data_IF_021648891667
#
_entry.id   IF_021648891667
#
_cell.length_a   1.000
_cell.length_b   1.000
_cell.length_c   1.000
_cell.angle_alpha   90.00
_cell.angle_beta   90.00
_cell.angle_gamma   90.00
#
_symmetry.space_group_name_H-M   'P 1'
#
loop_
_entity.id
_entity.type
_entity.pdbx_description
1 polymer ?
#
# COMPACT_ATOMS: atom_id res chain seq x y z
N UNK A 1 1.15 1.17 30.89
CA UNK A 1 0.18 0.62 29.96
C UNK A 1 0.93 1.06 28.56
N UNK A 2 1.40 0.45 27.55
CA UNK A 2 2.17 0.50 26.31
C UNK A 2 0.62 1.37 25.44
N UNK A 3 1.63 2.38 25.36
CA UNK A 3 0.44 3.55 24.36
C UNK A 3 0.95 2.89 22.78
N UNK A 4 0.79 2.09 22.19
CA UNK A 4 0.76 1.61 21.02
C UNK A 4 0.11 2.46 19.58
N UNK A 5 0.87 2.98 19.18
CA UNK A 5 0.00 3.75 17.41
C UNK A 5 -0.08 2.48 17.07
N UNK A 6 -1.25 1.93 16.56
CA UNK A 6 -1.76 1.26 15.69
C UNK A 6 -1.74 1.60 14.12
N UNK A 7 -1.68 1.13 13.60
CA UNK A 7 -1.30 1.79 11.68
C UNK A 7 -2.41 0.73 11.43
N UNK A 8 -4.04 1.00 10.66
CA UNK A 8 -4.65 -0.09 10.40
C UNK A 8 -4.63 0.28 8.72
N UNK A 9 -4.52 -1.01 8.25
CA UNK A 9 -4.36 -0.97 6.40
C UNK A 9 -5.68 -1.35 6.05
N UNK A 10 -6.49 -0.51 5.09
CA UNK A 10 -7.40 -1.46 4.88
C UNK A 10 -7.89 -1.41 3.16
N UNK A 11 -7.17 -2.58 2.75
CA UNK A 11 -7.27 -2.81 1.40
C UNK A 11 -8.76 -3.27 0.86
N UNK A 12 -9.30 -2.75 -0.06
CA UNK A 12 -10.69 -2.38 -0.49
C UNK A 12 -11.01 -3.85 -1.53
N UNK A 13 -9.69 -3.94 -2.19
CA UNK A 13 -9.64 -4.67 -2.94
C UNK A 13 -10.30 -4.76 -4.62
N UNK A 14 -10.76 -5.29 -5.31
CA UNK A 14 -12.06 -4.91 -6.35
C UNK A 14 -12.90 -4.67 -5.94
N UNK A 15 -13.33 -3.74 -4.76
CA UNK A 15 -14.77 -3.47 -4.05
C UNK A 15 -14.54 -1.76 -4.24
N UNK A 16 -16.25 -1.52 -3.76
CA UNK A 16 -16.32 -0.28 -3.37
C UNK A 16 -16.38 0.67 -4.92
N UNK A 17 -17.33 1.28 -4.71
CA UNK A 17 -18.21 2.19 -5.85
C UNK A 17 -18.10 3.35 -4.37
N UNK A 18 -19.14 4.87 -5.36
CA UNK A 18 -18.70 6.16 -4.73
C UNK A 18 -19.79 6.42 -3.77
N UNK A 19 -20.63 5.58 -3.67
CA UNK A 19 -21.84 5.28 -2.79
C UNK A 19 -21.38 5.06 -1.63
N UNK A 20 -20.29 4.24 -1.80
CA UNK A 20 -19.65 3.47 -0.10
C UNK A 20 -18.46 4.59 0.55
N UNK A 21 -18.29 5.48 -0.19
CA UNK A 21 -17.49 7.02 0.34
C UNK A 21 -18.10 7.31 1.72
N UNK A 22 -19.11 7.05 1.52
CA UNK A 22 -20.15 7.63 2.89
C UNK A 22 -19.81 7.30 4.19
N UNK A 23 -19.24 5.56 4.01
CA UNK A 23 -18.97 4.75 5.31
C UNK A 23 -17.72 5.42 5.94
N UNK A 24 -16.91 6.22 5.30
CA UNK A 24 -15.65 6.55 5.99
C UNK A 24 -16.22 7.36 7.04
N UNK A 25 -17.35 8.18 6.93
CA UNK A 25 -17.71 8.69 8.01
C UNK A 25 -17.48 8.18 9.43
N UNK A 26 -18.32 7.33 9.84
CA UNK A 26 -18.09 6.20 11.02
C UNK A 26 -16.41 5.84 11.26
N UNK A 27 -15.41 6.04 10.13
CA UNK A 27 -13.71 5.96 11.14
C UNK A 27 -13.73 7.51 11.41
N UNK A 28 -13.80 8.31 10.64
CA UNK A 28 -13.74 9.93 10.72
C UNK A 28 -14.20 9.99 12.26
N UNK A 29 -15.53 9.37 12.75
CA UNK A 29 -15.94 9.41 14.42
C UNK A 29 -15.16 8.90 15.12
N UNK A 30 -14.74 8.16 14.79
CA UNK A 30 -14.30 6.69 15.50
C UNK A 30 -12.94 7.50 16.46
N UNK A 31 -11.95 8.10 14.93
CA UNK A 31 -10.57 8.85 14.96
C UNK A 31 -11.06 10.45 15.99
N UNK A 32 -11.84 11.26 15.93
CA UNK A 32 -12.18 11.67 16.85
C UNK A 32 -12.19 11.78 18.57
N UNK A 33 -12.44 10.17 18.49
CA UNK A 33 -12.29 10.18 20.71
C UNK A 33 -10.99 10.00 20.70
N UNK A 34 -11.01 10.30 21.94
CA UNK A 34 -9.54 10.62 22.67
C UNK A 34 -8.43 9.73 22.24
N UNK A 35 -9.20 8.60 23.08
CA UNK A 35 -8.33 7.04 22.93
C UNK A 35 -7.78 6.56 21.77
N UNK A 36 -8.93 7.04 20.37
CA UNK A 36 -8.09 6.65 19.12
C UNK A 36 -7.50 7.35 18.49
N UNK A 37 -7.04 8.67 18.91
CA UNK A 37 -6.39 10.06 18.27
C UNK A 37 -4.88 9.76 17.34
N UNK A 38 -4.32 8.65 18.72
CA UNK A 38 -3.26 8.42 17.68
C UNK A 38 -2.88 7.20 16.77
N UNK A 39 -4.32 6.50 16.62
CA UNK A 39 -4.42 5.52 15.50
C UNK A 39 -3.72 6.41 14.45
N UNK A 40 -3.59 5.40 13.06
CA UNK A 40 -3.39 5.76 11.54
C UNK A 40 -4.26 4.62 11.00
N UNK A 41 -5.04 5.13 10.25
CA UNK A 41 -6.11 4.39 9.48
C UNK A 41 -5.94 4.85 7.87
N UNK A 42 -4.94 3.90 6.96
CA UNK A 42 -4.83 4.33 5.60
C UNK A 42 -6.21 3.01 4.69
N UNK A 43 -6.57 4.08 3.60
CA UNK A 43 -7.84 3.26 2.85
C UNK A 43 -7.05 3.27 1.39
N UNK A 44 -6.97 2.32 1.08
CA UNK A 44 -6.59 1.86 0.01
C UNK A 44 -7.21 1.31 -1.09
N UNK A 45 -8.50 2.32 -1.64
CA UNK A 45 -9.37 2.03 -2.44
C UNK A 45 -9.22 1.74 -3.63
N UNK A 46 -10.14 0.85 -5.11
CA UNK A 46 -9.46 0.99 -6.45
C UNK A 46 -8.86 2.26 -6.76
N UNK A 47 -8.08 2.12 -7.73
CA UNK A 47 -7.55 3.56 -8.65
C UNK A 47 -8.57 4.46 -9.12
N UNK A 48 -9.79 4.07 -9.12
CA UNK A 48 -11.28 4.95 -9.81
C UNK A 48 -11.30 5.79 -8.38
N UNK A 49 -11.29 5.34 -7.46
CA UNK A 49 -11.87 6.02 -6.36
C UNK A 49 -10.97 6.83 -5.41
N UNK A 50 -9.79 6.70 -5.34
CA UNK A 50 -8.21 7.56 -5.07
C UNK A 50 -9.03 8.50 -4.62
N UNK A 51 -8.81 9.94 -5.81
CA UNK A 51 -9.08 11.20 -5.77
C UNK A 51 -10.55 11.63 -4.63
N UNK A 52 -11.58 10.68 -4.81
CA UNK A 52 -13.16 10.85 -4.42
C UNK A 52 -12.53 10.80 -2.64
N UNK A 53 -11.64 9.16 -2.24
CA UNK A 53 -11.62 9.19 -1.22
C UNK A 53 -10.68 10.23 -0.41
N UNK A 54 -9.51 10.59 -0.97
CA UNK A 54 -8.77 12.03 -0.71
C UNK A 54 -9.27 13.04 -0.91
N UNK A 55 -10.18 13.69 -1.18
CA UNK A 55 -11.08 14.60 -0.69
C UNK A 55 -12.56 14.55 0.32
N UNK A 56 -12.91 13.54 0.42
CA UNK A 56 -13.12 12.65 1.80
C UNK A 56 -12.56 13.09 2.97
N UNK A 57 -11.20 12.71 2.65
CA UNK A 57 -10.81 12.85 4.43
C UNK A 57 -9.47 13.44 4.21
N UNK A 58 -9.91 14.91 3.47
CA UNK A 58 -8.98 16.02 3.35
C UNK A 58 -8.46 16.60 4.76
N UNK A 59 -9.37 17.07 5.52
CA UNK A 59 -9.33 17.53 6.83
C UNK A 59 -8.98 16.36 8.20
N UNK A 60 -8.78 15.45 8.05
CA UNK A 60 -8.34 14.17 8.53
C UNK A 60 -6.90 13.99 8.46
N UNK A 61 -7.11 12.91 9.85
CA UNK A 61 -5.23 11.86 9.64
C UNK A 61 -5.33 10.62 8.85
N UNK A 62 -6.70 10.09 8.33
CA UNK A 62 -6.83 9.36 7.36
C UNK A 62 -5.82 9.52 6.10
N UNK A 63 -5.26 8.47 5.59
CA UNK A 63 -4.67 8.34 4.66
C UNK A 63 -5.14 7.75 3.93
N UNK A 64 -4.52 7.89 2.44
CA UNK A 64 -5.22 7.14 1.39
C UNK A 64 -4.16 6.74 0.70
N UNK A 65 -4.04 5.07 -0.21
CA UNK A 65 -3.16 4.20 -0.77
C UNK A 65 -3.86 4.02 -2.32
N UNK A 66 -2.87 3.43 -3.01
CA UNK A 66 -2.87 2.70 -3.76
C UNK A 66 -2.84 1.03 -3.35
N UNK A 67 -3.69 -0.10 -4.67
CA UNK A 67 -3.65 -1.09 -4.38
C UNK A 67 -2.36 -1.82 -5.28
N UNK A 68 -1.68 -1.12 -5.92
CA UNK A 68 -0.86 -1.38 -6.85
C UNK A 68 -0.14 -0.46 -7.24
N UNK A 69 0.97 -0.69 -8.27
CA UNK A 69 1.55 0.60 -9.36
C UNK A 69 2.31 -0.13 -10.31
N UNK A 70 2.45 0.39 -11.24
CA UNK A 70 3.64 -0.15 -12.62
C UNK A 70 4.83 -0.08 -12.20
N UNK A 71 5.51 -0.69 -12.53
CA UNK A 71 7.10 -0.76 -12.42
C UNK A 71 7.74 0.79 -12.97
N UNK A 72 6.73 0.66 -14.05
CA UNK A 72 7.44 2.26 -15.16
C UNK A 72 6.98 3.69 -14.24
N UNK A 73 8.26 4.37 -14.09
CA UNK A 73 8.54 5.69 -13.59
C UNK A 73 7.91 6.78 -14.31
N UNK A 74 8.15 6.70 -15.45
CA UNK A 74 7.53 8.09 -16.69
C UNK A 74 5.95 7.75 -17.23
N UNK A 75 5.64 8.88 -17.38
CA UNK A 75 4.46 9.16 -18.64
C UNK A 75 4.64 8.11 -20.12
N UNK A 76 3.97 7.72 -20.51
CA UNK A 76 4.31 7.09 -21.95
C UNK A 76 3.13 6.09 -22.64
N UNK A 77 3.48 5.55 -23.64
CA UNK A 77 2.68 4.50 -24.38
C UNK A 77 2.34 3.36 -23.80
N UNK A 78 1.90 3.49 -22.30
CA UNK A 78 1.33 2.29 -21.52
C UNK A 78 -0.30 2.03 -21.14
N UNK A 79 -1.36 2.04 -22.26
CA UNK A 79 -2.46 1.90 -22.06
C UNK A 79 -3.17 1.26 -20.95
N UNK A 80 -3.70 2.29 -20.08
CA UNK A 80 -4.30 0.91 -18.99
C UNK A 80 -3.48 1.04 -17.43
N UNK A 81 -2.23 1.36 -17.67
CA UNK A 81 -1.51 1.57 -16.43
C UNK A 81 -1.02 2.41 -15.69
N UNK A 82 -1.30 2.33 -14.36
CA UNK A 82 -0.97 3.32 -13.48
C UNK A 82 0.43 3.63 -12.64
N UNK A 83 1.34 4.83 -13.01
CA UNK A 83 2.36 4.89 -12.35
C UNK A 83 2.47 5.76 -10.84
N UNK A 84 3.33 5.60 -10.39
CA UNK A 84 3.66 6.06 -8.88
C UNK A 84 3.34 8.00 -8.84
N UNK A 85 3.90 8.56 -10.39
CA UNK A 85 3.42 9.93 -10.68
C UNK A 85 1.77 10.41 -10.42
N UNK A 86 1.06 9.27 -11.38
CA UNK A 86 -0.51 9.13 -11.34
C UNK A 86 -0.81 8.81 -10.08
N UNK A 87 -0.93 8.24 -8.86
CA UNK A 87 -0.90 7.68 -7.67
C UNK A 87 -0.80 9.01 -7.12
N UNK A 88 0.18 9.70 -6.91
CA UNK A 88 0.57 11.02 -6.36
C UNK A 88 -0.33 12.04 -7.03
N UNK A 89 -0.62 12.53 -7.61
CA UNK A 89 -1.69 13.51 -8.18
C UNK A 89 -2.92 12.89 -7.92
N UNK A 90 -3.51 11.78 -7.92
CA UNK A 90 -4.53 11.56 -7.57
C UNK A 90 -4.46 11.72 -6.04
N UNK A 91 -3.61 12.44 -5.25
CA UNK A 91 -4.02 12.50 -3.86
C UNK A 91 -3.35 11.21 -2.80
N UNK A 92 -2.53 10.43 -3.30
CA UNK A 92 -2.31 8.85 -2.70
C UNK A 92 -0.62 9.07 -2.15
N UNK A 93 -1.24 8.82 -0.87
CA UNK A 93 -0.21 8.66 0.28
C UNK A 93 0.83 7.34 0.42
N UNK A 94 -0.24 6.40 0.27
CA UNK A 94 0.90 5.33 0.09
C UNK A 94 0.78 3.69 -1.02
N UNK A 95 1.30 3.11 -1.26
CA UNK A 95 1.09 2.44 -2.04
C UNK A 95 1.27 0.33 -1.68
N UNK A 96 0.72 0.01 -1.82
CA UNK A 96 1.05 -1.36 -1.58
C UNK A 96 1.38 -1.98 -2.76
N UNK A 97 2.72 -3.35 -2.68
CA UNK A 97 3.32 -3.65 -3.31
C UNK A 97 3.96 -4.97 -2.95
N UNK A 98 3.60 -6.01 -4.02
CA UNK A 98 3.95 -7.44 -3.51
C UNK A 98 3.02 -8.10 -2.94
N UNK A 99 1.55 -7.88 -3.17
CA UNK A 99 0.18 -8.70 -2.71
C UNK A 99 0.23 -10.00 -2.96
N UNK A 100 -0.08 -10.71 -2.17
CA UNK A 100 0.06 -12.42 -2.44
C UNK A 100 -0.96 -11.98 -3.62
N UNK A 101 -2.00 -11.98 -3.89
CA UNK A 101 -2.65 -11.81 -5.18
C UNK A 101 -2.22 -11.43 -6.46
N UNK A 102 -0.86 -10.96 -6.48
CA UNK A 102 -0.23 -10.61 -7.54
C UNK A 102 0.92 -11.45 -7.62
N UNK A 103 1.77 -11.82 -6.90
CA UNK A 103 3.00 -12.02 -6.75
C UNK A 103 3.14 -13.29 -7.74
N UNK A 104 2.19 -14.14 -7.68
CA UNK A 104 2.34 -15.25 -9.14
C UNK A 104 2.48 -14.27 -10.54
N UNK A 105 2.29 -13.47 -11.08
CA UNK A 105 2.05 -12.15 -11.91
C UNK A 105 3.89 -11.37 -11.93
N UNK A 106 4.02 -11.15 -10.62
CA UNK A 106 5.23 -10.17 -10.42
C UNK A 106 6.60 -10.69 -9.42
N UNK A 107 7.26 -11.31 -10.39
CA UNK A 107 8.71 -11.51 -9.51
C UNK A 107 9.38 -10.62 -8.43
N UNK A 108 10.47 -10.89 -7.85
CA UNK A 108 10.88 -9.94 -6.58
C UNK A 108 11.22 -8.63 -7.50
N UNK A 109 12.45 -8.90 -8.49
CA UNK A 109 12.72 -7.90 -9.46
C UNK A 109 11.57 -6.68 -9.66
N UNK A 110 10.48 -7.02 -10.22
CA UNK A 110 9.67 -6.12 -10.32
C UNK A 110 9.10 -5.78 -9.03
N UNK A 111 8.85 -6.29 -8.50
CA UNK A 111 8.60 -5.51 -6.83
C UNK A 111 9.30 -4.52 -6.63
N UNK A 112 11.07 -4.67 -6.35
CA UNK A 112 12.10 -3.64 -6.16
C UNK A 112 11.89 -2.26 -7.01
N UNK A 113 11.76 -3.51 -8.50
CA UNK A 113 11.63 -1.91 -9.31
C UNK A 113 10.19 -0.94 -9.16
N UNK A 114 8.96 -1.12 -8.19
CA UNK A 114 7.93 -0.67 -7.91
C UNK A 114 8.02 0.11 -6.31
N UNK A 115 9.15 -0.74 -6.12
CA UNK A 115 9.59 0.45 -4.53
C UNK A 115 10.41 1.68 -4.73
N UNK A 116 11.48 0.77 -5.55
CA UNK A 116 12.17 2.43 -6.41
C UNK A 116 11.33 3.42 -6.95
N UNK A 117 10.36 3.32 -7.81
CA UNK A 117 9.26 4.28 -8.48
C UNK A 117 8.35 5.00 -7.53
N UNK A 118 7.85 4.19 -6.40
CA UNK A 118 7.30 4.66 -5.42
C UNK A 118 7.59 5.79 -4.58
N UNK A 119 8.90 5.37 -3.76
CA UNK A 119 9.73 6.30 -2.87
C UNK A 119 10.66 7.64 -3.44
N UNK A 120 10.37 7.26 -5.15
CA UNK A 120 10.90 8.50 -6.01
C UNK A 120 10.03 9.68 -5.91
N UNK A 121 8.78 9.37 -6.14
CA UNK A 121 7.61 10.37 -6.07
C UNK A 121 7.18 10.72 -4.53
N UNK A 122 7.91 9.85 -3.06
CA UNK A 122 7.51 10.04 -2.28
C UNK A 122 6.32 9.88 -1.72
N UNK A 123 5.98 8.61 -2.16
CA UNK A 123 4.79 7.55 -1.57
C UNK A 123 5.50 6.96 -0.35
N UNK A 124 4.23 6.37 0.50
CA UNK A 124 5.29 5.34 1.59
C UNK A 124 4.82 4.06 0.88
N UNK A 125 5.59 2.82 1.46
CA UNK A 125 5.61 1.71 0.52
C UNK A 125 4.95 0.73 1.84
N UNK A 126 3.43 0.33 1.15
CA UNK A 126 3.22 -0.95 2.40
C UNK A 126 3.83 -2.58 1.33
N UNK A 127 5.03 -2.93 1.95
CA UNK A 127 5.69 -4.19 1.00
C UNK A 127 5.10 -5.49 1.58
N UNK A 128 3.85 -6.36 1.11
CA UNK A 128 3.84 -7.17 1.47
C UNK A 128 4.53 -8.46 0.93
N UNK A 129 4.59 -9.04 2.26
CA UNK A 129 5.93 -10.49 2.23
C UNK A 129 5.21 -11.48 2.68
N UNK A 130 5.59 -13.01 1.94
CA UNK A 130 4.66 -14.00 2.56
C UNK A 130 5.09 -14.86 1.78
N UNK A 131 5.41 -16.75 2.48
CA UNK A 131 4.83 -17.55 1.51
C UNK A 131 3.86 -18.22 0.98
N UNK A 132 4.21 -19.14 0.03
CA UNK A 132 2.54 -20.11 -0.65
C UNK A 132 2.35 -21.09 0.15
N UNK A 133 1.22 -21.51 0.63
CA UNK A 133 0.69 -22.96 1.26
C UNK A 133 2.01 -24.14 1.18
N UNK A 134 2.18 -23.92 -0.48
CA UNK A 134 3.11 -25.11 -0.71
C UNK A 134 4.51 -24.88 0.21
N UNK A 135 4.99 -23.91 0.22
CA UNK A 135 6.23 -22.96 0.52
C UNK A 135 5.97 -23.62 1.97
N UNK A 136 5.39 -23.07 2.80
CA UNK A 136 4.88 -23.15 4.05
C UNK A 136 5.40 -24.44 4.08
N UNK A 137 4.76 -25.89 4.03
CA UNK A 137 4.75 -26.94 4.18
C UNK A 137 5.82 -27.81 3.74
N UNK A 138 6.71 -26.75 2.93
CA UNK A 138 8.28 -27.54 2.49
C UNK A 138 8.83 -26.95 3.60
N UNK A 139 8.52 -26.32 4.66
CA UNK A 139 9.77 -25.90 5.57
C UNK A 139 10.65 -24.42 5.47
N UNK A 140 9.98 -23.62 3.69
CA UNK A 140 10.72 -22.62 3.02
C UNK A 140 10.26 -21.44 3.62
N UNK A 141 9.83 -20.88 4.36
CA UNK A 141 9.22 -19.64 5.14
C UNK A 141 10.27 -18.82 5.46
N UNK A 142 11.23 -19.34 6.17
CA UNK A 142 12.26 -18.55 6.10
C UNK A 142 13.48 -18.52 4.74
N UNK A 143 13.55 -19.11 3.72
CA UNK A 143 13.85 -18.70 2.98
C UNK A 143 13.54 -18.03 2.04
N UNK A 144 11.94 -17.85 1.48
CA UNK A 144 10.99 -17.22 0.72
C UNK A 144 11.06 -16.01 1.25
N UNK A 145 10.87 -15.52 2.81
CA UNK A 145 10.73 -14.65 3.13
C UNK A 145 12.30 -13.52 2.92
N UNK A 146 13.32 -14.18 3.20
CA UNK A 146 14.45 -13.68 2.80
C UNK A 146 14.85 -13.10 1.62
N UNK A 147 14.66 -14.13 0.68
CA UNK A 147 14.53 -13.54 -0.60
C UNK A 147 14.05 -12.81 -1.25
N UNK A 148 12.48 -12.59 -0.72
CA UNK A 148 11.52 -11.56 -1.24
C UNK A 148 12.56 -10.06 -0.49
N UNK A 149 12.72 -10.31 0.93
CA UNK A 149 13.09 -8.85 1.05
C UNK A 149 14.69 -8.46 0.76
N UNK A 150 15.42 -9.59 0.81
CA UNK A 150 17.02 -9.36 0.18
C UNK A 150 16.46 -8.24 -1.36
N UNK A 151 15.82 -9.34 -1.85
CA UNK A 151 15.50 -8.59 -3.50
C UNK A 151 14.80 -7.45 -3.76
N UNK A 152 14.02 -7.77 -3.00
CA UNK A 152 12.95 -6.51 -2.68
C UNK A 152 13.16 -4.73 -1.82
N UNK A 153 14.34 -5.12 -1.56
CA UNK A 153 14.94 -3.96 -0.71
C UNK A 153 16.44 -3.74 -1.79
N UNK A 154 17.00 -4.19 -2.67
CA UNK A 154 18.01 -4.09 -3.62
C UNK A 154 18.14 -2.41 -3.48
N UNK A 155 19.38 -2.09 -2.98
CA UNK A 155 19.54 -0.46 -3.37
C UNK A 155 18.62 0.53 -2.65
N UNK A 156 17.67 -0.07 -1.91
CA UNK A 156 17.09 0.97 -0.92
C UNK A 156 18.01 1.38 0.20
N UNK A 157 18.49 2.75 0.22
CA UNK A 157 19.17 3.11 1.34
C UNK A 157 18.32 3.62 2.44
N UNK A 158 17.16 3.67 2.40
CA UNK A 158 16.50 4.16 3.96
C UNK A 158 15.15 3.56 4.04
N UNK A 159 14.67 2.66 4.78
CA UNK A 159 13.56 1.58 4.64
C UNK A 159 12.32 2.57 5.93
N UNK A 160 12.24 3.94 6.20
CA UNK A 160 11.73 4.34 7.31
C UNK A 160 10.29 4.79 6.35
N UNK A 161 10.24 4.63 4.89
CA UNK A 161 8.97 4.89 4.15
C UNK A 161 8.39 3.26 3.88
N UNK A 162 8.58 2.22 4.37
CA UNK A 162 8.19 1.50 3.96
C UNK A 162 8.03 0.57 5.18
N UNK A 163 6.27 0.29 5.05
CA UNK A 163 5.82 -0.55 6.05
C UNK A 163 5.82 -2.34 5.96
N UNK A 164 6.38 -3.20 6.82
CA UNK A 164 6.35 -4.61 6.13
C UNK A 164 4.75 -5.31 6.41
N UNK A 165 4.46 -5.59 5.24
CA UNK A 165 2.73 -6.68 6.19
C UNK A 165 3.13 -8.09 5.65
N UNK A 166 2.96 -9.02 6.58
CA UNK A 166 3.42 -10.10 6.42
C UNK A 166 1.40 -11.09 7.15
#
# INVERSE_FOLDING_TARGET
MTNNNMIFIANWKMNGEKSHISGINKTIKFLKQSKNKKNQIIYCPPFTLISSVKNKVKNTKIKVGAQNLSQLNDYGAFTGSVNSKLIKSAGGDYVIVGHSEIRNQENDIIINKKIHSALKEKLKVILCIGETYKEKKNNKTFSVLKRQITIGLKNIKKINNIIFAY
#
